data_IF_609294193689
#
_entry.id   IF_609294193689
#
_cell.length_a   1.000
_cell.length_b   1.000
_cell.length_c   1.000
_cell.angle_alpha   90.00
_cell.angle_beta   90.00
_cell.angle_gamma   90.00
#
_symmetry.space_group_name_H-M   'P 1'
#
loop_
_entity.id
_entity.type
_entity.pdbx_description
1 polymer ?
#
# COMPACT_ATOMS: atom_id res chain seq x y z
N UNK A 1 -19.63 -7.67 22.98
CA UNK A 1 -18.29 -7.55 22.49
C UNK A 1 -17.25 -7.11 23.57
N UNK A 2 -16.35 -7.91 23.75
CA UNK A 2 -15.49 -7.35 25.28
C UNK A 2 -14.34 -5.93 24.63
N UNK A 3 -14.04 -5.07 25.65
CA UNK A 3 -13.15 -3.87 24.78
C UNK A 3 -11.83 -4.49 25.05
N UNK A 4 -11.15 -5.90 24.94
CA UNK A 4 -10.21 -6.06 24.98
C UNK A 4 -10.27 -7.20 22.96
N UNK A 5 -8.99 -7.85 23.32
CA UNK A 5 -8.85 -8.46 21.99
C UNK A 5 -9.70 -9.63 22.17
N UNK A 6 -10.21 -10.01 21.15
CA UNK A 6 -11.31 -11.56 21.08
C UNK A 6 -9.72 -12.78 20.95
N UNK A 7 -9.81 -13.70 21.14
CA UNK A 7 -9.08 -15.13 20.83
C UNK A 7 -9.68 -14.86 19.28
N UNK A 8 -8.94 -15.35 18.32
CA UNK A 8 -8.65 -15.54 17.06
C UNK A 8 -8.68 -17.31 16.73
N UNK A 9 -9.43 -17.67 16.02
CA UNK A 9 -9.54 -18.87 15.47
C UNK A 9 -8.05 -19.59 14.33
N UNK A 10 -7.95 -18.41 13.60
CA UNK A 10 -6.39 -18.56 13.63
C UNK A 10 -5.98 -17.75 14.40
N UNK A 11 -4.64 -17.92 13.21
CA UNK A 11 -3.28 -17.55 14.06
C UNK A 11 -2.75 -16.16 13.40
N UNK A 12 -2.14 -15.41 14.40
CA UNK A 12 -1.35 -14.22 13.66
C UNK A 12 0.06 -14.56 14.38
N UNK A 13 1.21 -14.14 13.70
CA UNK A 13 2.49 -14.46 14.09
C UNK A 13 3.51 -13.24 13.52
N UNK A 14 4.01 -12.86 14.50
CA UNK A 14 4.58 -11.83 14.66
C UNK A 14 6.23 -11.79 14.40
N UNK A 15 6.85 -11.13 13.51
CA UNK A 15 8.49 -11.63 13.53
C UNK A 15 8.87 -10.01 13.02
N UNK A 16 10.01 -10.37 14.05
CA UNK A 16 11.14 -8.91 13.39
C UNK A 16 12.01 -9.49 12.43
N UNK A 17 11.92 -8.91 11.11
CA UNK A 17 12.13 -9.38 9.95
C UNK A 17 13.31 -8.69 9.83
N UNK A 18 15.01 -9.22 9.60
CA UNK A 18 16.15 -8.11 9.36
C UNK A 18 16.48 -8.08 7.74
N UNK A 19 15.84 -6.72 7.44
CA UNK A 19 15.95 -6.58 6.13
C UNK A 19 17.66 -6.29 5.87
N UNK A 20 18.55 -7.15 4.72
CA UNK A 20 19.61 -6.54 4.60
C UNK A 20 19.76 -5.57 3.17
N UNK A 21 18.21 -5.15 2.63
CA UNK A 21 18.08 -4.05 1.64
C UNK A 21 18.03 -2.92 2.38
N UNK A 22 17.67 -2.91 3.61
CA UNK A 22 16.82 -1.62 4.05
C UNK A 22 18.47 -1.45 5.50
N UNK A 23 19.28 -2.10 5.60
CA UNK A 23 20.62 -1.99 6.30
C UNK A 23 21.36 -0.90 5.86
N UNK A 24 21.18 0.15 6.57
CA UNK A 24 22.32 1.45 6.15
C UNK A 24 21.46 2.26 5.03
N UNK A 25 20.36 2.56 5.26
CA UNK A 25 19.53 3.62 5.00
C UNK A 25 19.69 4.94 5.19
N UNK A 26 19.08 5.63 3.73
CA UNK A 26 19.61 7.03 4.20
C UNK A 26 18.69 7.77 5.43
N UNK A 27 18.19 7.40 6.40
CA UNK A 27 17.20 7.89 7.17
C UNK A 27 17.83 7.31 8.42
N UNK A 28 18.75 6.34 8.16
CA UNK A 28 19.27 5.84 9.31
C UNK A 28 17.89 5.13 10.37
N UNK A 29 16.58 4.68 9.79
CA UNK A 29 15.91 4.29 10.32
C UNK A 29 16.00 2.58 10.46
N UNK A 30 15.42 2.24 11.44
CA UNK A 30 15.28 0.73 11.64
C UNK A 30 15.61 -0.51 10.83
N UNK A 31 17.00 -1.18 10.58
CA UNK A 31 16.39 -1.92 9.25
C UNK A 31 15.82 -3.10 9.98
N UNK A 32 15.93 -3.98 11.11
CA UNK A 32 14.89 -4.63 11.66
C UNK A 32 13.10 -4.36 12.01
N UNK A 33 12.40 -5.13 10.86
CA UNK A 33 11.03 -4.44 10.40
C UNK A 33 10.07 -6.00 11.52
N UNK A 34 9.07 -4.89 12.04
CA UNK A 34 7.81 -5.83 12.19
C UNK A 34 6.93 -6.34 10.74
N UNK A 35 7.10 -7.77 11.19
CA UNK A 35 6.13 -8.28 9.77
C UNK A 35 5.59 -9.34 10.22
N UNK A 36 3.94 -9.14 10.32
CA UNK A 36 2.79 -10.12 10.76
C UNK A 36 2.61 -10.88 9.33
N UNK A 37 2.00 -12.17 9.99
CA UNK A 37 1.95 -13.26 9.09
C UNK A 37 0.53 -13.83 9.59
N UNK A 38 -0.59 -13.49 9.69
CA UNK A 38 -1.87 -13.82 9.80
C UNK A 38 -2.23 -14.90 8.96
N UNK A 39 -2.61 -16.50 9.86
CA UNK A 39 -2.43 -18.01 9.06
C UNK A 39 -4.01 -18.39 9.24
N UNK A 40 -4.84 -18.91 7.95
CA UNK A 40 -6.17 -19.11 8.64
C UNK A 40 -6.38 -20.54 9.49
N UNK A 41 -7.71 -20.47 9.94
CA UNK A 41 -8.61 -21.45 10.73
C UNK A 41 -8.20 -22.79 9.90
N UNK A 42 -7.86 -23.91 11.20
CA UNK A 42 -7.41 -25.24 10.45
C UNK A 42 -5.74 -25.13 10.02
N UNK A 43 -5.03 -23.99 10.10
CA UNK A 43 -3.56 -23.94 9.19
C UNK A 43 -2.54 -25.20 9.62
N UNK A 44 -2.61 -25.21 10.82
CA UNK A 44 -1.96 -26.40 11.69
C UNK A 44 -2.15 -27.21 11.58
N UNK A 45 -3.33 -27.99 11.40
CA UNK A 45 -4.42 -29.46 11.23
C UNK A 45 -4.31 -30.29 9.60
N UNK A 46 -3.82 -29.36 8.90
CA UNK A 46 -3.38 -29.71 7.27
C UNK A 46 -2.41 -29.16 7.02
N UNK A 47 -1.42 -30.22 7.15
CA UNK A 47 0.16 -29.43 6.74
C UNK A 47 0.31 -29.82 5.21
N UNK A 48 -0.06 -30.84 4.75
CA UNK A 48 -0.17 -30.69 3.06
C UNK A 48 -1.10 -29.27 2.28
N UNK A 49 -1.71 -28.78 3.45
CA UNK A 49 -2.75 -27.86 2.32
C UNK A 49 -1.99 -26.76 2.58
N UNK A 50 -1.71 -26.13 0.81
CA UNK A 50 -1.14 -24.44 0.59
C UNK A 50 -2.42 -23.42 0.02
N UNK A 51 -2.07 -22.47 0.59
CA UNK A 51 -2.83 -21.40 0.68
C UNK A 51 -2.43 -20.45 -0.58
N UNK A 52 -3.11 -19.56 -1.11
CA UNK A 52 -3.14 -17.70 -1.57
C UNK A 52 -2.41 -17.22 -0.51
N UNK A 53 -1.48 -16.18 -1.00
CA UNK A 53 -1.38 -15.04 -0.33
C UNK A 53 -1.60 -13.97 -0.70
N UNK A 54 -1.74 -12.74 0.11
CA UNK A 54 -2.31 -11.60 0.41
C UNK A 54 -1.56 -10.74 0.94
N UNK A 55 -0.70 -9.90 0.50
CA UNK A 55 0.11 -8.72 1.19
C UNK A 55 -0.42 -7.44 1.27
N UNK A 56 -0.95 -6.98 2.43
CA UNK A 56 -1.53 -5.86 2.92
C UNK A 56 -0.59 -4.56 3.19
N UNK A 57 -0.77 -3.75 2.26
CA UNK A 57 0.52 -2.57 2.75
C UNK A 57 -0.44 -0.97 3.01
N UNK A 58 0.25 -0.25 4.59
CA UNK A 58 -0.65 0.69 4.89
C UNK A 58 -0.50 1.66 4.22
N UNK A 59 -1.30 2.81 4.80
CA UNK A 59 -1.45 3.79 4.17
C UNK A 59 -0.26 4.96 4.94
N UNK A 60 -0.04 6.15 4.17
CA UNK A 60 0.56 7.05 5.00
C UNK A 60 0.59 7.41 6.06
N UNK A 61 1.72 7.76 7.12
CA UNK A 61 1.72 7.56 8.75
C UNK A 61 0.93 6.84 9.27
N UNK A 62 1.03 5.44 8.71
CA UNK A 62 0.26 4.01 9.60
C UNK A 62 1.99 3.40 9.62
N UNK A 63 1.99 2.99 10.28
CA UNK A 63 2.46 1.41 10.82
C UNK A 63 2.14 -0.05 11.38
N UNK A 64 2.73 -1.03 11.27
CA UNK A 64 1.64 -2.33 11.40
C UNK A 64 0.89 -2.05 12.62
N UNK A 65 1.25 -1.88 13.82
CA UNK A 65 0.48 -1.72 14.71
C UNK A 65 -1.37 -0.66 14.58
N UNK A 66 -1.26 0.02 13.47
CA UNK A 66 -2.65 0.22 13.26
C UNK A 66 -3.71 -0.77 12.95
N UNK A 67 -3.53 -1.88 12.38
CA UNK A 67 -4.41 -2.61 12.14
C UNK A 67 -5.08 -3.77 13.16
N UNK A 68 -4.10 -3.62 14.34
CA UNK A 68 -4.91 -3.68 15.75
C UNK A 68 -5.71 -2.33 16.48
N UNK A 69 -5.26 -1.48 16.32
CA UNK A 69 -5.96 -0.12 16.46
C UNK A 69 -7.52 -0.53 17.42
N UNK A 70 -8.05 -0.65 18.10
CA UNK A 70 -9.12 -1.17 18.92
C UNK A 70 -9.93 0.26 19.26
N UNK A 71 -10.98 0.77 18.42
CA UNK A 71 -12.03 1.47 18.87
C UNK A 71 -13.56 0.79 19.20
N UNK A 72 -14.11 1.27 20.77
CA UNK A 72 -15.07 0.71 21.57
C UNK A 72 -16.09 0.25 20.48
N UNK A 73 -16.49 -0.79 20.18
CA UNK A 73 -17.69 -1.63 19.46
C UNK A 73 -17.35 -2.30 18.37
N UNK A 74 -16.12 -1.72 17.46
CA UNK A 74 -15.28 -2.07 16.45
C UNK A 74 -14.30 -3.27 16.82
N UNK A 75 -14.45 -4.28 15.71
CA UNK A 75 -13.12 -5.48 15.65
C UNK A 75 -12.30 -4.24 14.71
N UNK A 76 -11.14 -5.24 15.55
CA UNK A 76 -10.09 -4.33 14.63
C UNK A 76 -10.07 -5.79 13.17
N UNK A 77 -8.97 -4.85 12.16
CA UNK A 77 -8.62 -5.31 10.77
C UNK A 77 -8.57 -6.89 10.77
N UNK A 78 -7.49 -7.15 11.99
CA UNK A 78 -6.89 -8.95 12.33
C UNK A 78 -8.13 -9.76 12.57
N UNK A 79 -9.00 -9.21 13.69
CA UNK A 79 -9.98 -9.97 14.27
C UNK A 79 -11.46 -10.02 12.86
N UNK A 80 -11.65 -8.83 12.01
CA UNK A 80 -12.44 -8.88 11.12
C UNK A 80 -11.78 -9.66 9.95
N UNK A 81 -10.74 -9.89 9.50
CA UNK A 81 -9.93 -10.85 8.52
C UNK A 81 -10.30 -12.50 9.10
N UNK A 82 -10.03 -12.59 10.60
CA UNK A 82 -10.05 -13.80 11.13
C UNK A 82 -11.61 -14.42 11.06
N UNK A 83 -12.73 -13.48 11.28
CA UNK A 83 -14.09 -14.02 11.06
C UNK A 83 -14.30 -14.23 9.88
N UNK A 84 -13.99 -13.73 9.24
CA UNK A 84 -13.82 -13.85 7.40
C UNK A 84 -13.98 -15.22 7.03
N UNK A 85 -12.43 -15.86 7.19
CA UNK A 85 -11.83 -17.41 7.19
C UNK A 85 -12.76 -18.02 8.19
N UNK A 86 -13.19 -17.76 9.43
CA UNK A 86 -13.65 -18.79 10.42
C UNK A 86 -14.77 -18.79 9.66
N UNK A 87 -15.66 -18.17 9.30
CA UNK A 87 -17.13 -18.17 8.91
C UNK A 87 -17.13 -18.84 7.71
N UNK A 88 -16.00 -19.11 7.03
CA UNK A 88 -16.41 -19.51 5.13
C UNK A 88 -16.99 -18.35 4.21
N UNK A 89 -17.09 -17.06 4.57
CA UNK A 89 -17.24 -16.04 4.13
C UNK A 89 -16.59 -16.04 2.45
N UNK A 90 -15.13 -16.38 2.88
CA UNK A 90 -14.40 -16.46 1.75
C UNK A 90 -13.22 -17.66 1.90
N UNK A 91 -12.70 -18.08 0.99
CA UNK A 91 -11.49 -19.65 0.60
C UNK A 91 -10.22 -18.86 1.60
N UNK A 92 -10.21 -19.70 2.65
CA UNK A 92 -8.88 -19.90 3.63
C UNK A 92 -7.48 -18.85 2.70
N UNK A 93 -6.61 -17.87 3.48
CA UNK A 93 -5.83 -17.26 2.98
C UNK A 93 -4.53 -17.10 3.93
N UNK A 94 -3.44 -16.69 3.30
CA UNK A 94 -1.97 -16.58 4.37
C UNK A 94 -2.39 -14.39 4.08
N UNK A 95 -2.42 -13.84 4.98
CA UNK A 95 -2.55 -12.62 5.00
C UNK A 95 -1.09 -12.00 5.53
N UNK A 96 -0.46 -11.18 4.81
CA UNK A 96 0.71 -10.73 5.36
C UNK A 96 0.65 -9.49 5.58
N UNK A 97 0.81 -8.60 6.60
CA UNK A 97 1.09 -7.60 6.70
C UNK A 97 2.71 -7.06 6.61
N UNK A 98 2.89 -6.17 5.94
CA UNK A 98 3.95 -5.27 5.73
C UNK A 98 3.96 -3.62 6.20
N UNK A 99 5.20 -3.71 6.76
CA UNK A 99 5.73 -2.61 7.48
C UNK A 99 6.50 -1.97 6.65
N UNK A 100 6.55 -0.67 6.29
CA UNK A 100 6.86 -0.06 5.46
C UNK A 100 7.37 1.61 5.86
N UNK A 101 6.83 2.01 7.45
CA UNK A 101 7.29 3.30 7.72
C UNK A 101 8.40 3.83 7.53
N UNK A 102 8.34 5.19 7.54
CA UNK A 102 9.77 5.64 7.92
C UNK A 102 9.90 7.10 9.03
N UNK A 103 10.70 7.50 9.13
CA UNK A 103 10.69 8.60 10.02
C UNK A 103 10.14 10.21 9.42
N UNK A 104 9.85 9.69 7.92
CA UNK A 104 9.17 10.67 6.87
C UNK A 104 7.62 10.04 7.05
N UNK A 105 7.54 9.22 7.57
CA UNK A 105 5.91 8.79 7.47
C UNK A 105 5.76 7.84 6.43
N UNK A 106 6.44 7.50 5.49
CA UNK A 106 6.10 6.37 4.92
C UNK A 106 7.14 6.23 3.61
N UNK A 107 7.39 5.32 2.68
CA UNK A 107 8.14 4.83 1.60
C UNK A 107 7.60 4.96 0.42
N UNK A 108 6.44 5.10 0.35
CA UNK A 108 5.71 5.36 -0.88
C UNK A 108 5.62 3.75 -2.03
N UNK A 109 6.16 2.44 -1.00
CA UNK A 109 6.45 0.89 -1.59
C UNK A 109 7.36 1.46 -2.40
N UNK A 110 8.51 2.25 -2.67
CA UNK A 110 9.12 2.67 -3.80
C UNK A 110 10.95 2.50 -3.37
N UNK A 111 11.56 2.81 -3.78
CA UNK A 111 13.32 2.77 -4.15
C UNK A 111 13.65 3.87 -4.22
N UNK A 112 14.30 4.48 -3.36
CA UNK A 112 14.82 6.12 -3.40
C UNK A 112 15.59 5.96 -3.02
N UNK A 113 16.89 7.10 -3.43
CA UNK A 113 17.92 7.74 -2.67
C UNK A 113 17.51 8.39 -1.28
N UNK A 114 16.14 8.95 -1.44
CA UNK A 114 15.62 9.75 -0.45
C UNK A 114 15.01 8.89 1.14
N UNK A 115 14.88 7.47 1.26
CA UNK A 115 14.16 6.54 1.96
C UNK A 115 14.30 5.49 2.41
N UNK A 116 15.04 4.77 0.71
CA UNK A 116 15.54 3.13 0.89
C UNK A 116 15.16 2.72 0.19
N UNK A 117 15.06 1.50 0.02
CA UNK A 117 15.04 0.44 -0.96
C UNK A 117 13.53 -0.39 -0.37
N UNK A 118 12.93 0.17 -0.46
CA UNK A 118 11.68 -0.08 0.45
C UNK A 118 10.42 -1.50 -0.75
N UNK A 119 10.70 -0.93 -2.07
CA UNK A 119 10.46 -1.85 -3.05
C UNK A 119 10.93 -3.37 -3.13
N UNK A 120 11.87 -2.94 -3.36
CA UNK A 120 12.61 -4.17 -2.93
C UNK A 120 13.19 -5.02 -1.58
N UNK A 121 12.29 -4.31 -0.76
CA UNK A 121 12.25 -5.25 0.44
C UNK A 121 11.07 -5.86 0.62
N UNK A 122 10.35 -5.41 -0.17
CA UNK A 122 8.76 -6.11 0.01
C UNK A 122 8.88 -7.01 -1.10
N UNK A 123 9.34 -7.05 -2.49
CA UNK A 123 9.41 -7.58 -3.39
C UNK A 123 10.49 -9.06 -3.45
N UNK A 124 11.64 -8.54 -3.10
CA UNK A 124 13.08 -9.86 -3.23
C UNK A 124 13.01 -9.83 -1.98
N UNK A 125 12.99 -9.60 -0.44
CA UNK A 125 13.11 -9.87 0.55
C UNK A 125 12.02 -10.81 1.52
N UNK A 126 10.89 -9.98 1.63
CA UNK A 126 9.43 -10.30 2.20
C UNK A 126 8.92 -11.24 1.53
N UNK A 127 8.67 -11.08 0.30
CA UNK A 127 7.96 -12.26 -0.48
C UNK A 127 8.68 -13.45 -0.87
N UNK A 128 10.10 -13.71 -0.60
CA UNK A 128 10.39 -14.94 -0.97
C UNK A 128 10.57 -15.46 0.80
N UNK A 129 10.81 -14.86 1.54
CA UNK A 129 10.63 -15.14 2.81
C UNK A 129 9.66 -16.42 3.19
N UNK A 130 8.87 -15.10 2.74
CA UNK A 130 6.98 -15.61 3.52
C UNK A 130 6.59 -17.06 2.86
N UNK A 131 7.03 -16.95 1.62
CA UNK A 131 6.97 -18.85 0.82
C UNK A 131 7.70 -19.83 0.82
N UNK A 132 8.60 -19.36 2.00
CA UNK A 132 10.13 -20.34 2.37
C UNK A 132 9.39 -21.01 4.22
N UNK A 133 8.64 -20.03 4.20
CA UNK A 133 8.16 -19.74 5.77
C UNK A 133 6.77 -20.70 6.26
N UNK A 134 6.03 -20.32 4.99
CA UNK A 134 5.10 -20.28 5.22
C UNK A 134 4.29 -20.99 4.18
N UNK A 135 3.44 -22.13 4.12
CA UNK A 135 2.29 -23.31 3.09
C UNK A 135 2.14 -21.92 2.49
N UNK A 136 2.49 -21.20 1.11
CA UNK A 136 2.31 -20.62 0.66
C UNK A 136 2.16 -21.11 -0.90
N UNK A 137 1.11 -20.83 -1.96
CA UNK A 137 0.62 -21.11 -3.64
C UNK A 137 1.88 -20.22 -3.72
N UNK A 138 3.32 -20.93 -3.79
CA UNK A 138 4.54 -19.81 -4.29
C UNK A 138 4.23 -19.64 -5.67
N UNK A 139 3.26 -19.39 -5.96
CA UNK A 139 2.98 -18.65 -7.84
C UNK A 139 2.61 -17.39 -8.03
N UNK A 140 3.06 -16.03 -8.74
CA UNK A 140 1.86 -15.00 -8.81
C UNK A 140 0.80 -15.24 -8.65
N UNK A 141 0.33 -16.37 -9.53
CA UNK A 141 -1.38 -16.30 -9.84
C UNK A 141 -1.99 -16.40 -8.60
N UNK A 142 -1.71 -17.35 -7.40
CA UNK A 142 -2.34 -17.15 -6.29
C UNK A 142 -1.61 -15.98 -4.80
N UNK A 143 -0.89 -15.24 -5.68
CA UNK A 143 -0.45 -13.74 -4.90
C UNK A 143 -1.13 -12.99 -5.30
N UNK A 144 -2.09 -11.82 -4.22
CA UNK A 144 -2.24 -10.50 -4.27
C UNK A 144 -1.61 -9.88 -3.50
N UNK A 145 -1.82 -8.38 -3.66
CA UNK A 145 -1.53 -7.18 -3.13
C UNK A 145 -3.18 -6.16 -2.81
N UNK A 146 -2.85 -5.59 -1.72
CA UNK A 146 -4.35 -4.55 -1.01
C UNK A 146 -3.63 -3.68 -0.61
N UNK A 147 -4.01 -2.51 -0.32
CA UNK A 147 -4.03 -1.54 0.48
C UNK A 147 -4.37 -0.71 0.13
N UNK A 148 -4.60 0.86 0.93
CA UNK A 148 -4.90 1.83 1.33
C UNK A 148 -3.98 3.48 0.85
N UNK A 149 -5.01 4.40 0.22
CA UNK A 149 -3.89 5.54 0.13
C UNK A 149 -2.42 5.05 -0.66
N UNK A 150 -1.63 5.40 0.25
CA UNK A 150 -0.17 4.83 0.08
C UNK A 150 0.09 4.06 -0.30
N UNK A 151 -0.81 2.87 0.77
CA UNK A 151 -0.58 1.59 0.22
C UNK A 151 -1.46 1.27 -0.95
N UNK A 152 -2.41 2.00 -1.29
CA UNK A 152 -3.08 1.32 -2.42
C UNK A 152 -2.39 1.71 -3.63
N UNK A 153 -1.34 2.80 -3.52
CA UNK A 153 -0.59 2.96 -4.55
C UNK A 153 0.56 1.96 -4.89
N UNK A 154 1.23 2.07 -3.41
CA UNK A 154 2.06 0.09 -3.97
C UNK A 154 0.98 -0.83 -3.73
N UNK A 155 0.06 -1.12 -3.65
CA UNK A 155 -0.69 -2.00 -4.18
C UNK A 155 -1.02 -2.02 -6.17
N UNK A 156 -0.62 -0.63 -6.39
CA UNK A 156 -1.30 -0.33 -7.88
C UNK A 156 0.09 -1.02 -8.99
N UNK A 157 1.49 -0.29 -8.02
CA UNK A 157 2.43 -0.21 -8.60
C UNK A 157 2.99 -1.52 -9.02
N UNK A 158 3.57 -2.11 -7.88
CA UNK A 158 3.78 -3.49 -7.56
C UNK A 158 3.47 -4.42 -8.50
N UNK A 159 2.77 -4.56 -9.04
CA UNK A 159 2.19 -5.70 -9.71
C UNK A 159 2.51 -4.88 -11.66
N UNK A 160 2.93 -3.63 -11.25
CA UNK A 160 3.16 -3.11 -12.92
C UNK A 160 4.89 -3.65 -13.22
N UNK A 161 5.54 -3.31 -11.66
CA UNK A 161 6.90 -3.39 -11.89
C UNK A 161 7.39 -5.13 -11.78
N UNK A 162 6.48 -5.30 -10.97
CA UNK A 162 7.03 -7.19 -10.71
C UNK A 162 5.34 -8.32 -10.90
N UNK A 163 5.29 -7.83 -12.43
CA UNK A 163 4.22 -8.62 -12.87
C UNK A 163 4.53 -10.04 -12.95
N UNK A 164 5.68 -11.00 -12.11
CA UNK A 164 6.39 -12.00 -11.78
C UNK A 164 6.01 -12.49 -10.55
N UNK A 165 5.77 -11.50 -9.68
CA UNK A 165 5.31 -11.73 -8.34
C UNK A 165 3.60 -12.06 -8.01
N UNK A 166 2.63 -10.75 -8.63
CA UNK A 166 1.27 -10.79 -8.25
C UNK A 166 0.81 -10.66 -9.34
N UNK A 167 -0.13 -11.23 -9.49
CA UNK A 167 -1.59 -11.35 -10.37
C UNK A 167 -3.07 -10.92 -9.92
N UNK A 168 -3.19 -10.55 -8.41
CA UNK A 168 -4.26 -10.11 -7.75
C UNK A 168 -3.73 -8.68 -7.27
N UNK A 169 -4.71 -7.33 -7.11
CA UNK A 169 -4.43 -6.35 -6.86
C UNK A 169 -5.74 -5.84 -5.95
N UNK A 170 -5.89 -5.19 -4.89
CA UNK A 170 -6.86 -4.37 -4.01
C UNK A 170 -5.95 -2.78 -4.00
N UNK A 171 -6.84 -1.74 -4.74
CA UNK A 171 -6.66 -0.39 -4.15
C UNK A 171 -7.64 0.24 -3.57
N UNK A 172 -7.65 0.73 -2.50
CA UNK A 172 -8.47 1.48 -1.61
C UNK A 172 -8.50 3.18 -1.44
N UNK A 173 -8.84 3.97 -2.43
CA UNK A 173 -8.41 5.48 -2.75
C UNK A 173 -7.33 5.07 -2.64
N UNK A 174 -6.19 4.46 -3.51
CA UNK A 174 -4.58 4.97 -3.84
C UNK A 174 -4.17 5.98 -4.39
N UNK A 175 -3.13 6.78 -4.43
CA UNK A 175 -2.45 7.71 -4.99
C UNK A 175 -2.40 7.49 -6.24
N UNK A 176 -3.17 8.52 -7.13
CA UNK A 176 -3.36 8.56 -8.43
C UNK A 176 -3.71 9.52 -9.53
N UNK A 177 -3.70 9.55 -10.69
CA UNK A 177 -4.27 10.70 -11.01
C UNK A 177 -3.36 12.19 -10.82
N UNK A 178 -1.74 12.31 -10.21
CA UNK A 178 -1.11 13.22 -9.72
C UNK A 178 -1.02 14.62 -10.35
N UNK A 179 -1.67 15.18 -11.43
CA UNK A 179 -2.24 16.67 -11.73
C UNK A 179 -3.04 16.91 -11.36
N UNK A 180 -4.15 15.94 -10.71
CA UNK A 180 -5.48 16.75 -9.83
C UNK A 180 -5.39 16.72 -7.97
N UNK A 181 -5.03 15.59 -7.59
CA UNK A 181 -4.63 14.64 -6.31
C UNK A 181 -3.06 15.45 -6.02
N UNK A 182 -2.30 15.43 -6.60
CA UNK A 182 -1.66 16.17 -5.99
C UNK A 182 -1.32 17.54 -5.82
N UNK A 183 -1.99 18.24 -7.26
CA UNK A 183 -1.76 19.93 -7.47
C UNK A 183 -2.50 20.18 -6.18
N UNK A 184 -3.87 19.91 -6.24
CA UNK A 184 -4.83 19.87 -4.95
C UNK A 184 -4.17 20.45 -3.38
N UNK A 185 -3.54 19.40 -2.88
CA UNK A 185 -2.29 19.25 -2.16
C UNK A 185 -1.61 20.29 -1.45
N UNK A 186 -0.38 20.89 -2.74
CA UNK A 186 0.49 22.01 -3.18
C UNK A 186 -0.01 23.44 -2.16
N UNK A 187 -1.03 23.58 -2.90
CA UNK A 187 -1.39 24.88 -2.55
C UNK A 187 -1.27 24.64 -1.22
N UNK A 188 -2.68 23.97 -0.20
CA UNK A 188 -1.85 24.00 1.02
C UNK A 188 -0.78 24.53 1.19
N UNK A 189 0.19 23.26 1.05
CA UNK A 189 1.66 23.12 1.64
C UNK A 189 2.09 24.65 1.35
N UNK A 190 1.95 25.51 -0.20
CA UNK A 190 2.54 26.65 -0.47
C UNK A 190 2.28 27.64 0.81
N UNK A 191 1.02 27.73 1.37
CA UNK A 191 0.44 28.64 2.43
C UNK A 191 0.86 27.76 3.50
N UNK A 192 1.22 27.18 3.82
CA UNK A 192 2.06 26.46 4.89
C UNK A 192 3.21 27.02 4.83
N UNK A 193 4.49 26.56 4.16
CA UNK A 193 5.42 27.20 3.59
C UNK A 193 5.84 28.77 3.86
N UNK A 194 4.83 29.40 3.67
CA UNK A 194 5.10 31.07 4.20
C UNK A 194 5.48 31.32 5.95
N UNK A 195 5.16 30.17 6.91
CA UNK A 195 5.50 30.80 8.14
C UNK A 195 6.89 30.40 8.36
N UNK A 196 7.82 29.51 7.04
CA UNK A 196 8.82 29.50 7.29
C UNK A 196 9.82 30.16 6.17
N UNK A 197 9.41 31.14 5.41
CA UNK A 197 9.92 32.12 4.15
C UNK A 197 10.05 31.02 2.88
N UNK A 198 9.29 30.21 2.59
CA UNK A 198 9.60 28.96 1.71
C UNK A 198 10.22 28.01 2.33
N UNK A 199 11.06 27.72 3.14
CA UNK A 199 11.98 26.85 3.38
C UNK A 199 11.57 25.50 3.84
N UNK A 200 11.52 24.45 3.34
CA UNK A 200 11.06 23.09 3.40
C UNK A 200 11.73 22.47 4.54
N UNK A 201 13.46 22.83 4.39
CA UNK A 201 14.36 22.01 5.57
C UNK A 201 14.43 22.85 7.04
N UNK A 202 14.07 24.36 7.04
CA UNK A 202 13.91 25.11 8.35
C UNK A 202 12.67 24.61 8.77
N UNK A 203 11.63 23.99 7.95
CA UNK A 203 10.38 23.47 8.85
C UNK A 203 10.32 22.19 9.42
N UNK A 204 11.51 21.14 8.21
CA UNK A 204 11.98 20.45 8.62
C UNK A 204 13.32 19.59 10.14
N UNK A 205 14.20 20.60 10.12
CA UNK A 205 14.71 20.61 11.35
C UNK A 205 13.85 21.31 12.22
N UNK A 206 12.59 22.52 12.68
CA UNK A 206 11.59 22.17 13.90
C UNK A 206 11.03 21.62 14.27
N UNK A 207 10.76 20.75 13.16
CA UNK A 207 9.99 19.40 13.18
C UNK A 207 10.44 18.13 13.89
N UNK A 208 11.84 17.74 12.99
CA UNK A 208 12.43 16.47 13.80
C UNK A 208 12.50 17.05 15.07
N UNK A 209 13.21 18.02 15.75
CA UNK A 209 13.63 18.71 17.12
C UNK A 209 11.74 18.41 18.08
N UNK A 210 11.15 18.83 17.47
CA UNK A 210 9.88 18.73 18.57
C UNK A 210 9.29 17.25 18.78
N UNK A 211 9.95 16.70 17.39
CA UNK A 211 9.15 15.07 16.85
C UNK A 211 7.60 15.00 17.13
N UNK A 212 7.07 15.71 17.18
CA UNK A 212 5.54 15.60 17.20
C UNK A 212 4.63 16.31 16.55
N UNK A 213 3.21 15.97 15.60
CA UNK A 213 2.28 16.73 14.89
C UNK A 213 1.44 17.79 15.51
N UNK A 214 1.84 18.94 16.36
CA UNK A 214 1.94 20.00 16.98
C UNK A 214 1.23 21.31 16.78
N UNK A 215 1.73 21.49 15.53
CA UNK A 215 1.24 22.58 14.26
C UNK A 215 0.14 22.35 13.31
N UNK A 216 -1.18 22.85 12.86
CA UNK A 216 -2.00 22.72 11.98
C UNK A 216 -1.25 22.05 10.39
N UNK A 217 -0.23 23.39 10.00
CA UNK A 217 0.67 22.58 8.38
C UNK A 217 1.40 21.73 9.02
N UNK A 218 2.02 20.80 10.06
CA UNK A 218 2.89 20.21 9.64
C UNK A 218 2.83 18.88 9.41
N UNK A 219 0.98 17.98 9.25
CA UNK A 219 1.02 16.63 8.41
C UNK A 219 1.05 16.85 6.88
N UNK A 220 0.29 18.32 6.43
CA UNK A 220 0.63 18.74 5.27
C UNK A 220 2.39 18.70 4.96
N UNK A 221 3.09 19.45 5.32
CA UNK A 221 4.43 19.34 4.85
C UNK A 221 5.11 18.46 4.86
N UNK A 222 5.19 17.57 6.23
CA UNK A 222 5.33 16.17 6.57
C UNK A 222 5.11 15.14 5.34
N UNK A 223 3.80 14.74 4.94
CA UNK A 223 3.44 14.14 3.81
C UNK A 223 4.10 15.50 2.56
N UNK A 224 4.12 15.88 2.08
CA UNK A 224 5.05 16.69 1.21
C UNK A 224 6.08 16.17 1.71
N UNK A 225 7.04 16.86 2.13
CA UNK A 225 8.71 16.44 2.12
C UNK A 225 8.85 14.85 2.49
N UNK A 226 8.10 13.75 2.58
CA UNK A 226 8.42 12.73 2.66
C UNK A 226 8.04 12.20 1.17
N UNK A 227 6.97 12.38 0.74
CA UNK A 227 6.46 11.87 -0.78
C UNK A 227 7.50 12.62 -1.62
N UNK A 228 8.31 13.85 -1.46
CA UNK A 228 8.98 14.31 -2.10
C UNK A 228 10.55 13.29 -1.98
N UNK A 229 10.87 12.54 -0.71
CA UNK A 229 11.80 11.81 -0.59
C UNK A 229 11.69 10.76 -1.20
N UNK A 230 10.31 10.06 -1.46
CA UNK A 230 10.19 8.89 -2.09
C UNK A 230 10.12 9.15 -4.01
N UNK A 231 9.77 10.39 -4.42
CA UNK A 231 9.70 10.42 -5.50
C UNK A 231 10.67 11.26 -6.67
N UNK A 232 11.10 12.07 -5.47
CA UNK A 232 12.30 13.32 -6.28
C UNK A 232 12.88 14.06 -5.24
N UNK A 233 13.91 12.56 -4.53
CA UNK A 233 15.07 12.94 -3.79
C UNK A 233 16.56 12.96 -4.48
N UNK A 234 17.58 14.00 -4.69
CA UNK A 234 18.62 14.07 -5.14
C UNK A 234 19.19 12.84 -4.77
N UNK A 235 20.15 12.57 -5.78
CA UNK A 235 21.54 11.51 -5.63
C UNK A 235 21.40 11.32 -3.88
N UNK A 236 21.98 12.44 -3.03
CA UNK A 236 22.43 12.52 -2.16
C UNK A 236 21.14 12.23 -1.22
N UNK A 237 20.13 11.96 -1.51
CA UNK A 237 18.89 11.94 -0.12
C UNK A 237 18.28 12.92 -0.11
N UNK A 238 18.62 13.92 -0.71
CA UNK A 238 17.75 15.58 -0.42
C UNK A 238 16.56 15.48 -0.80
N UNK A 239 15.11 15.51 0.13
CA UNK A 239 14.05 15.32 -0.95
C UNK A 239 14.21 17.02 -1.73
N UNK A 240 13.50 16.83 -2.85
CA UNK A 240 13.64 17.79 -3.73
C UNK A 240 11.93 18.30 -4.50
N UNK A 241 11.58 19.32 -3.73
CA UNK A 241 9.74 19.78 -3.73
C UNK A 241 9.70 19.74 -5.28
N UNK A 242 8.43 19.59 -5.75
CA UNK A 242 7.67 19.85 -7.24
C UNK A 242 7.44 21.33 -7.57
N UNK A 243 7.77 22.20 -6.34
CA UNK A 243 7.41 23.72 -7.42
C UNK A 243 8.27 24.60 -6.25
N UNK A 244 8.44 25.89 -6.67
CA UNK A 244 8.86 26.99 -6.59
C UNK A 244 7.50 27.66 -5.26
N UNK A 245 8.74 27.56 -3.70
CA UNK A 245 8.03 27.56 -2.79
C UNK A 245 7.03 28.86 -2.46
N UNK A 246 7.58 30.36 -3.19
CA UNK A 246 6.90 31.58 -2.72
C UNK A 246 5.92 31.69 -3.97
N UNK A 247 5.89 31.17 -5.78
CA UNK A 247 5.58 31.46 -6.45
C UNK A 247 4.22 30.20 -6.84
N UNK A 248 4.76 29.23 -6.48
CA UNK A 248 4.10 27.34 -6.57
C UNK A 248 4.25 27.42 -8.15
N UNK A 249 4.73 28.22 -9.21
CA UNK A 249 5.68 27.63 -10.71
C UNK A 249 5.99 26.05 -10.76
N UNK A 250 5.28 25.11 -11.24
CA UNK A 250 5.93 23.78 -10.87
C UNK A 250 7.62 23.61 -11.42
N UNK A 251 8.43 22.76 -10.50
CA UNK A 251 9.67 22.93 -11.31
C UNK A 251 9.57 21.50 -12.46
N UNK A 252 9.63 22.03 -13.53
CA UNK A 252 9.32 20.85 -14.82
C UNK A 252 10.11 19.41 -14.20
N UNK A 253 10.96 19.47 -14.17
CA UNK A 253 12.12 18.54 -14.34
C UNK A 253 11.78 17.47 -12.94
N UNK A 254 11.44 17.97 -12.00
CA UNK A 254 10.99 17.24 -10.63
C UNK A 254 9.49 16.78 -10.93
N UNK A 255 8.65 17.39 -11.56
CA UNK A 255 7.32 17.19 -11.62
C UNK A 255 7.21 16.11 -12.38
N UNK A 256 7.96 16.15 -13.78
CA UNK A 256 8.05 15.39 -14.55
C UNK A 256 8.17 13.65 -13.94
N UNK A 257 9.38 13.84 -12.58
CA UNK A 257 9.61 12.71 -11.94
C UNK A 257 8.77 11.98 -11.39
N UNK A 258 7.49 12.88 -10.95
CA UNK A 258 5.98 12.20 -10.53
C UNK A 258 5.76 11.55 -11.37
N UNK A 259 4.84 12.13 -12.43
CA UNK A 259 4.29 11.72 -13.49
C UNK A 259 5.04 10.77 -13.91
N UNK A 260 5.75 10.46 -13.93
CA UNK A 260 6.71 9.07 -14.39
C UNK A 260 6.13 8.07 -13.83
N UNK A 261 5.70 8.59 -12.38
CA UNK A 261 5.28 6.75 -11.50
C UNK A 261 3.82 7.23 -10.88
N UNK A 262 2.80 8.03 -12.08
CA UNK A 262 1.51 8.21 -11.88
C UNK A 262 1.00 6.72 -12.26
N UNK A 263 0.04 6.23 -11.46
CA UNK A 263 -0.40 4.84 -11.58
C UNK A 263 -0.93 4.97 -13.23
N UNK A 264 -1.57 5.86 -13.47
CA UNK A 264 -2.47 5.96 -14.55
C UNK A 264 -1.67 5.79 -15.85
N UNK A 265 -0.61 6.96 -15.58
CA UNK A 265 0.46 6.80 -16.83
C UNK A 265 1.24 5.15 -16.76
N UNK A 266 1.22 5.21 -15.92
CA UNK A 266 2.07 3.69 -15.55
C UNK A 266 1.37 2.75 -16.14
N UNK A 267 0.43 2.77 -16.30
CA UNK A 267 -0.63 1.26 -16.62
C UNK A 267 -0.62 1.24 -18.23
N UNK A 268 -0.51 2.08 -18.64
CA UNK A 268 -0.48 2.08 -20.43
C UNK A 268 1.10 1.82 -21.10
N UNK A 269 2.13 2.26 -20.15
CA UNK A 269 3.33 1.92 -20.45
C UNK A 269 3.71 0.44 -20.43
N UNK A 270 3.11 -0.26 -18.90
CA UNK A 270 2.97 -1.90 -18.26
C UNK A 270 1.56 -2.23 -18.83
N UNK A 271 0.70 -2.23 -19.82
CA UNK A 271 -0.06 -2.70 -20.09
C UNK A 271 0.09 -4.19 -20.54
N UNK A 272 1.18 -4.52 -20.84
CA UNK A 272 1.18 -6.33 -20.53
C UNK A 272 1.12 -6.83 -19.34
N UNK A 273 1.72 -6.03 -18.20
CA UNK A 273 1.72 -6.68 -16.72
C UNK A 273 0.02 -6.43 -16.52
N UNK A 274 -0.70 -5.09 -16.72
CA UNK A 274 -2.00 -5.12 -16.62
C UNK A 274 -2.96 -6.38 -16.76
N UNK A 275 -2.50 -6.47 -18.38
CA UNK A 275 -3.84 -7.55 -19.12
C UNK A 275 -3.34 -8.98 -18.39
N UNK A 276 -2.31 -9.23 -17.55
CA UNK A 276 -2.40 -10.62 -17.12
C UNK A 276 -2.61 -10.40 -15.66
N UNK A 277 -2.88 -9.50 -15.42
CA UNK A 277 -4.02 -9.93 -13.77
C UNK A 277 -5.50 -10.56 -13.64
N UNK A 278 -5.45 -11.70 -13.23
CA UNK A 278 -6.04 -12.08 -12.81
C UNK A 278 -7.46 -11.46 -11.61
N UNK A 279 -7.09 -10.66 -11.00
CA UNK A 279 -8.02 -9.47 -10.14
C UNK A 279 -7.55 -8.43 -9.72
N UNK A 280 -8.83 -7.40 -9.75
CA UNK A 280 -8.26 -5.86 -9.80
C UNK A 280 -9.59 -5.22 -9.16
N UNK A 281 -9.02 -4.97 -7.91
CA UNK A 281 -10.05 -4.16 -7.62
C UNK A 281 -9.74 -2.79 -7.20
N UNK A 282 -10.75 -1.81 -6.91
CA UNK A 282 -10.50 -0.49 -7.34
C UNK A 282 -11.79 0.37 -6.68
N UNK A 283 -11.75 0.75 -5.55
CA UNK A 283 -12.90 1.37 -5.00
C UNK A 283 -12.03 2.75 -4.59
N UNK A 284 -13.29 3.71 -3.85
CA UNK A 284 -12.72 5.35 -3.35
C UNK A 284 -13.92 5.95 -2.77
N UNK A 285 -13.96 6.52 -1.51
CA UNK A 285 -15.04 7.35 -1.34
C UNK A 285 -15.83 8.63 -2.18
N UNK A 286 -16.71 8.67 -2.40
CA UNK A 286 -17.64 9.70 -3.42
C UNK A 286 -17.18 11.05 -2.65
N UNK A 287 -16.76 11.32 -1.79
CA UNK A 287 -16.63 12.17 -0.44
C UNK A 287 -14.75 12.42 -0.30
N UNK A 288 -14.24 11.71 -0.86
CA UNK A 288 -12.72 11.70 -0.69
C UNK A 288 -12.40 12.70 -0.80
N UNK A 289 -11.90 13.26 0.46
CA UNK A 289 -11.55 14.53 0.94
C UNK A 289 -9.60 15.38 -0.30
N UNK A 290 -9.49 14.31 -0.34
CA UNK A 290 -7.70 13.69 -1.37
C UNK A 290 -8.65 13.88 -3.04
N UNK A 291 -9.58 13.78 -3.29
CA UNK A 291 -10.29 13.49 -4.76
C UNK A 291 -9.48 12.01 -5.27
N UNK A 292 -9.59 11.05 -4.50
CA UNK A 292 -8.82 9.66 -4.74
C UNK A 292 -9.60 8.89 -5.60
N UNK A 293 -10.83 9.91 -5.36
CA UNK A 293 -12.13 8.95 -6.34
C UNK A 293 -11.96 9.30 -8.13
N UNK A 294 -11.82 10.82 -8.12
CA UNK A 294 -11.55 10.91 -9.45
C UNK A 294 -10.27 10.35 -9.65
N UNK A 295 -8.79 9.71 -9.07
CA UNK A 295 -7.92 8.98 -9.35
C UNK A 295 -8.23 7.35 -9.88
N UNK A 296 -9.22 6.74 -8.69
CA UNK A 296 -9.58 5.25 -8.91
C UNK A 296 -10.55 5.58 -10.65
N UNK A 297 -11.25 6.60 -11.01
CA UNK A 297 -12.19 6.58 -12.27
C UNK A 297 -11.17 6.37 -13.27
N UNK A 298 -9.71 7.56 -13.03
CA UNK A 298 -8.33 7.31 -13.95
C UNK A 298 -8.17 6.30 -14.26
N UNK A 299 -7.97 5.40 -12.98
CA UNK A 299 -6.91 4.71 -13.32
C UNK A 299 -7.70 3.01 -14.02
N UNK A 300 -9.15 3.29 -13.91
CA UNK A 300 -10.40 2.51 -14.12
C UNK A 300 -9.71 2.23 -15.55
N UNK A 301 -10.28 3.86 -16.20
CA UNK A 301 -9.75 3.84 -17.64
C UNK A 301 -8.68 4.08 -18.40
N UNK A 302 -7.95 3.86 -18.00
CA UNK A 302 -6.30 3.73 -18.23
C UNK A 302 -6.14 1.88 -18.17
N UNK A 303 -6.97 1.46 -17.09
CA UNK A 303 -7.04 -0.32 -17.51
C UNK A 303 -7.96 -0.81 -18.19
N UNK A 304 -9.01 -0.09 -18.51
CA UNK A 304 -9.72 -0.46 -20.18
C UNK A 304 -8.95 -0.10 -21.31
N UNK A 305 -7.87 0.73 -21.67
CA UNK A 305 -7.11 1.64 -22.69
C UNK A 305 -6.16 0.57 -22.65
N UNK A 306 -5.70 -0.05 -21.58
CA UNK A 306 -4.36 -0.77 -21.44
C UNK A 306 -4.28 -2.61 -21.58
N UNK A 307 -6.23 -2.43 -22.31
CA UNK A 307 -7.01 -3.69 -22.74
C UNK A 307 -7.07 -5.02 -21.37
N UNK A 308 -7.48 -4.43 -20.32
CA UNK A 308 -7.52 -5.12 -19.05
C UNK A 308 -9.07 -5.70 -19.61
N UNK A 309 -9.09 -7.28 -19.11
CA UNK A 309 -10.53 -7.62 -19.48
C UNK A 309 -11.37 -7.16 -18.06
N UNK A 310 -12.46 -6.81 -18.92
CA UNK A 310 -13.86 -6.14 -17.92
C UNK A 310 -14.14 -7.04 -16.72
N UNK A 311 -13.92 -8.25 -16.66
CA UNK A 311 -14.40 -9.86 -16.13
C UNK A 311 -13.52 -9.54 -15.07
N UNK A 312 -11.52 -9.35 -15.01
CA UNK A 312 -11.04 -9.09 -14.02
C UNK A 312 -10.74 -7.69 -13.03
N UNK A 313 -11.59 -7.08 -13.23
CA UNK A 313 -12.18 -5.73 -12.28
C UNK A 313 -13.44 -5.91 -11.44
N UNK A 314 -13.60 -5.18 -10.91
CA UNK A 314 -14.07 -4.99 -9.44
C UNK A 314 -13.96 -3.53 -9.63
N UNK A 315 -15.11 -2.62 -9.37
CA UNK A 315 -14.50 -1.09 -9.31
C UNK A 315 -16.27 -0.41 -8.84
N UNK A 316 -15.81 0.25 -7.67
CA UNK A 316 -17.10 0.89 -6.87
C UNK A 316 -16.29 2.24 -6.58
N UNK A 317 -17.43 3.37 -6.80
CA UNK A 317 -17.26 4.73 -5.79
C UNK A 317 -18.74 4.86 -4.76
N UNK A 318 -17.97 4.18 -3.53
CA UNK A 318 -18.61 4.31 -2.48
C UNK A 318 -19.16 5.52 -1.62
N UNK A 319 -20.51 5.30 -1.18
CA UNK A 319 -20.78 7.03 0.18
C UNK A 319 -19.93 6.82 0.58
N UNK A 320 -18.87 7.83 0.66
CA UNK A 320 -17.95 8.20 2.39
C UNK A 320 -16.69 8.58 1.79
N UNK A 321 -16.08 9.49 2.81
CA UNK A 321 -14.83 9.93 2.72
C UNK A 321 -13.48 9.41 2.75
N UNK A 322 -12.37 9.33 2.49
CA UNK A 322 -11.16 8.91 3.07
C UNK A 322 -11.16 7.90 4.02
N UNK A 323 -11.48 7.97 4.97
CA UNK A 323 -11.79 7.05 6.52
C UNK A 323 -12.57 6.14 6.06
N UNK A 324 -13.46 6.55 5.43
CA UNK A 324 -14.31 5.12 5.36
C UNK A 324 -13.93 3.84 4.47
N UNK A 325 -13.02 4.21 3.95
CA UNK A 325 -12.10 3.33 3.25
C UNK A 325 -11.71 1.69 4.18
N UNK A 326 -11.50 2.28 5.55
CA UNK A 326 -10.48 0.95 6.37
C UNK A 326 -11.63 -0.31 6.12
N UNK A 327 -12.96 -0.03 6.13
CA UNK A 327 -14.32 -1.09 6.35
C UNK A 327 -14.03 -1.36 4.71
N UNK A 328 -13.40 -1.22 3.77
CA UNK A 328 -13.49 -1.75 2.27
C UNK A 328 -12.44 -3.27 2.05
N UNK A 329 -10.82 -2.93 2.89
CA UNK A 329 -10.18 -4.29 2.65
C UNK A 329 -10.73 -5.46 3.38
N UNK A 330 -11.60 -5.97 3.90
CA UNK A 330 -12.07 -7.32 4.32
C UNK A 330 -12.86 -7.69 3.13
N UNK A 331 -13.58 -6.82 2.28
CA UNK A 331 -14.53 -7.18 0.68
C UNK A 331 -13.50 -7.27 -0.07
N UNK A 332 -12.13 -6.61 -0.53
CA UNK A 332 -11.22 -7.07 -0.98
C UNK A 332 -10.56 -7.87 -1.28
N UNK A 333 -10.41 -8.37 0.13
CA UNK A 333 -9.73 -9.65 0.15
C UNK A 333 -9.91 -10.69 0.39
N UNK A 334 -11.50 -11.33 0.24
CA UNK A 334 -12.71 -11.82 0.13
C UNK A 334 -12.60 -12.21 -1.24
N UNK A 335 -12.74 -11.36 -2.01
CA UNK A 335 -12.78 -11.34 -3.14
C UNK A 335 -11.42 -11.47 -4.14
N UNK A 336 -10.52 -11.32 -4.05
CA UNK A 336 -8.89 -11.64 -3.75
C UNK A 336 -8.83 -13.43 -3.81
N UNK A 337 -9.09 -13.49 -2.57
CA UNK A 337 -8.80 -14.87 -2.06
C UNK A 337 -9.47 -15.89 -2.53
N UNK A 338 -11.33 -15.50 -3.69
CA UNK A 338 -11.73 -16.30 -4.26
C UNK A 338 -11.49 -16.38 -5.26
N UNK A 339 -10.54 -15.15 -6.38
CA UNK A 339 -10.04 -15.36 -7.31
C UNK A 339 -8.55 -16.04 -7.12
N UNK A 340 -7.79 -16.12 -6.22
CA UNK A 340 -6.83 -16.64 -6.20
C UNK A 340 -6.46 -17.85 -5.97
N UNK A 341 -7.30 -18.25 -5.47
CA UNK A 341 -7.47 -19.72 -5.05
C UNK A 341 -7.89 -20.72 -6.47
N UNK A 342 -6.50 -21.56 -6.58
CA UNK A 342 -6.89 -22.81 -7.45
C UNK A 342 -8.31 -23.41 -7.85
N UNK A 343 -8.90 -23.47 -9.41
CA UNK A 343 -9.85 -23.90 -8.91
C UNK A 343 -9.86 -25.67 -8.55
N UNK A 344 -10.93 -26.87 -8.61
CA UNK A 344 -10.73 -28.18 -7.99
C UNK A 344 -9.84 -29.06 -9.57
N UNK A 345 -10.04 -28.32 -10.63
CA UNK A 345 -9.31 -28.85 -12.12
C UNK A 345 -7.80 -28.42 -12.11
N UNK A 346 -7.09 -27.65 -11.63
CA UNK A 346 -5.85 -26.87 -11.52
C UNK A 346 -5.28 -27.77 -9.97
N UNK A 347 -6.25 -28.34 -8.87
CA UNK A 347 -5.76 -29.04 -8.03
C UNK A 347 -5.45 -30.15 -8.37
N UNK A 348 -6.22 -30.83 -9.15
CA UNK A 348 -6.51 -32.84 -9.85
C UNK A 348 -4.91 -32.24 -10.48
N UNK A 349 -4.86 -31.58 -11.41
CA UNK A 349 -3.21 -31.14 -12.33
C UNK A 349 -2.18 -31.71 -11.58
N UNK A 350 -2.59 -30.79 -10.46
CA UNK A 350 -1.06 -30.30 -9.37
C UNK A 350 -0.33 -32.01 -8.68
N UNK A 351 -1.55 -33.07 -8.74
CA UNK A 351 -1.54 -34.44 -8.10
C UNK A 351 -0.79 -35.29 -8.59
N UNK A 352 -1.11 -35.05 -9.49
CA UNK A 352 -0.43 -35.88 -11.18
C UNK A 352 0.59 -36.05 -11.76
#
# INVERSE_FOLDING_TARGET
MLPWSADLSGRLDEHLFESELLRGNPLDDPWKRPLWVYVPPGYDDAPDLHYPSVYILQGYLGHLEMWRNRVPFHKTLIETVDELFASGSAPPAIVVYVDAWTRYGGSQFVDSPGTGRYHSYLCDEIVPWVDRNYRTLAHRDHRGIAGKSSGGYGAMITPMLRPDLFSGLATHAGDALFEYTCLAKFLRCLRCLRAYDGDIERWWKEFSERGALARPEDRSLLILYGVSACFSAREDGTPEIPFEPHSGALLPHVWQRWLDIDPVRMAARNAGAMRSMRAIWVDAGSADEHYLDLGAHAFRQALGQAGVDAGAIHFEIFPGGHGDTDRRLPLSLAWLAQRLTPDDAQLRNARG
#
